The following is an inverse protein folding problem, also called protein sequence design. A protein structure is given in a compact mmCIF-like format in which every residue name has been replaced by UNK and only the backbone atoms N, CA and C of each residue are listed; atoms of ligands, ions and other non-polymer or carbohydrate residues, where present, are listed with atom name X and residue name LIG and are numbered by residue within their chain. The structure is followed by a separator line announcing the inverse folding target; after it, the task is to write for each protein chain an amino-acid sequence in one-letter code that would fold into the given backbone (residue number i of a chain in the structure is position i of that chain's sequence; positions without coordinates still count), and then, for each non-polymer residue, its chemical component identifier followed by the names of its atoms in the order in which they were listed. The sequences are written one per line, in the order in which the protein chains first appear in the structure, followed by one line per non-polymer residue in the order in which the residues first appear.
data_IF_499566919260
#
_entry.id   IF_499566919260
#
_cell.length_a   1.000
_cell.length_b   1.000
_cell.length_c   1.000
_cell.angle_alpha   90.00
_cell.angle_beta   90.00
_cell.angle_gamma   90.00
#
_symmetry.space_group_name_H-M   'P 1'
#
loop_
_entity.id
_entity.type
_entity.pdbx_description
1 polymer ?
#
# COMPACT_ATOMS: atom_id res chain seq x y z
N UNK A 1 27.85 1.84 -8.15
CA UNK A 1 26.86 2.92 -8.32
C UNK A 1 25.70 2.28 -7.44
N UNK A 2 24.86 1.86 -7.68
CA UNK A 2 22.95 1.86 -7.24
C UNK A 2 23.84 2.20 -5.56
N UNK A 3 24.44 1.62 -5.02
CA UNK A 3 24.56 1.23 -3.40
C UNK A 3 25.26 2.96 -2.87
N UNK A 4 25.89 3.69 -3.95
CA UNK A 4 26.28 5.19 -3.62
C UNK A 4 25.47 6.08 -3.79
N UNK A 5 23.79 5.76 -4.69
CA UNK A 5 22.95 6.44 -4.84
C UNK A 5 22.04 5.93 -3.69
N UNK A 6 21.77 5.26 -3.24
CA UNK A 6 20.78 4.82 -2.18
C UNK A 6 21.43 5.83 -0.48
N UNK A 7 22.99 5.70 -0.61
CA UNK A 7 23.47 6.01 0.38
C UNK A 7 23.12 7.79 0.35
N UNK A 8 23.65 8.69 -0.48
CA UNK A 8 23.25 9.91 -0.72
C UNK A 8 21.75 10.45 -0.65
N UNK A 9 20.94 9.67 -1.35
CA UNK A 9 19.41 9.86 -0.60
C UNK A 9 18.99 9.38 0.54
N UNK A 10 19.50 8.53 1.16
CA UNK A 10 19.72 8.78 2.48
C UNK A 10 19.65 10.18 3.34
N UNK A 11 21.31 10.63 2.84
CA UNK A 11 22.03 11.34 3.17
C UNK A 11 21.15 12.69 3.21
N UNK A 12 20.34 13.12 2.36
CA UNK A 12 20.12 13.99 1.62
C UNK A 12 18.41 13.95 2.63
N UNK A 13 17.81 13.27 2.65
CA UNK A 13 16.65 12.87 3.63
C UNK A 13 16.99 13.48 4.89
N UNK A 14 18.36 12.90 5.56
CA UNK A 14 18.67 13.58 6.82
C UNK A 14 19.03 14.64 6.92
N UNK A 15 19.45 15.34 5.78
CA UNK A 15 19.98 16.82 6.11
C UNK A 15 19.08 17.59 5.91
N UNK A 16 18.02 17.52 4.92
CA UNK A 16 16.65 18.35 4.51
C UNK A 16 15.84 18.20 5.92
N UNK A 17 15.83 17.04 6.72
CA UNK A 17 14.78 16.63 7.64
C UNK A 17 15.69 17.70 9.09
N UNK A 18 16.67 17.75 9.52
CA UNK A 18 17.49 18.35 10.18
C UNK A 18 17.69 19.99 10.15
N UNK A 19 17.45 20.37 8.74
CA UNK A 19 17.59 21.80 8.38
C UNK A 19 16.12 22.40 8.81
N UNK A 20 15.17 21.53 8.14
CA UNK A 20 13.66 21.33 8.67
C UNK A 20 13.76 21.75 10.53
N UNK A 21 14.02 20.77 11.19
CA UNK A 21 14.11 21.18 12.29
C UNK A 21 14.83 22.37 13.20
N UNK A 22 15.85 22.45 12.41
CA UNK A 22 16.85 23.82 12.85
C UNK A 22 15.67 25.77 12.71
N UNK A 23 15.13 24.95 11.10
CA UNK A 23 14.39 26.64 10.64
C UNK A 23 12.99 26.45 11.58
N UNK A 24 12.68 25.79 12.13
CA UNK A 24 11.10 25.70 12.73
C UNK A 24 10.90 26.20 13.72
N UNK A 25 9.99 27.41 13.76
CA UNK A 25 9.75 27.99 15.47
C UNK A 25 8.55 27.57 15.91
N UNK A 26 9.11 26.87 16.87
CA UNK A 26 8.62 25.68 17.87
C UNK A 26 8.22 26.59 18.78
N UNK A 27 6.85 27.02 18.90
CA UNK A 27 6.09 27.49 20.16
C UNK A 27 5.41 26.36 21.76
N UNK A 28 6.78 26.05 22.09
CA UNK A 28 7.05 24.78 22.89
C UNK A 28 6.18 24.14 23.90
N UNK A 29 5.02 24.81 24.27
CA UNK A 29 3.98 24.53 25.17
C UNK A 29 2.45 24.92 24.81
N UNK A 30 1.96 25.00 23.67
CA UNK A 30 0.57 25.29 23.40
C UNK A 30 -0.04 23.94 23.08
N UNK A 31 -0.91 23.21 24.20
CA UNK A 31 -1.44 22.17 24.63
C UNK A 31 -2.73 22.07 23.51
N UNK A 32 -3.19 23.09 23.03
CA UNK A 32 -4.11 23.15 22.34
C UNK A 32 -3.96 22.78 20.55
N UNK A 33 -2.12 23.05 20.16
CA UNK A 33 -1.47 22.51 19.03
C UNK A 33 -0.89 21.43 18.91
N UNK A 34 -0.71 20.43 20.00
CA UNK A 34 -0.23 19.21 20.52
C UNK A 34 -2.17 18.33 20.59
N UNK A 35 -3.55 18.84 20.64
CA UNK A 35 -4.05 18.12 21.04
C UNK A 35 -4.58 17.51 19.42
N UNK A 36 -5.66 16.57 19.27
CA UNK A 36 -5.78 16.08 18.15
C UNK A 36 -6.85 17.28 17.21
N UNK A 37 -6.63 17.42 16.23
CA UNK A 37 -7.81 17.94 15.17
C UNK A 37 -8.93 17.39 15.08
N UNK A 38 -10.13 18.08 15.92
CA UNK A 38 -11.48 17.32 15.40
C UNK A 38 -11.96 19.19 15.10
N UNK A 39 -11.41 19.69 14.07
CA UNK A 39 -12.01 21.12 13.89
C UNK A 39 -12.71 21.90 14.92
N UNK A 40 -11.38 22.01 15.71
CA UNK A 40 -11.45 22.72 17.14
C UNK A 40 -12.16 22.67 18.34
N UNK A 41 -13.12 21.10 17.95
CA UNK A 41 -13.78 20.53 19.28
C UNK A 41 -13.19 19.86 20.09
N UNK A 42 -13.49 19.53 21.24
CA UNK A 42 -12.73 18.55 22.13
C UNK A 42 -13.15 17.05 21.39
N UNK A 43 -12.20 16.53 21.02
CA UNK A 43 -12.27 14.86 20.76
C UNK A 43 -13.42 14.15 21.20
N UNK A 44 -14.75 13.55 20.29
CA UNK A 44 -15.78 13.42 21.03
C UNK A 44 -15.77 11.52 21.39
N UNK A 45 -14.67 10.96 20.13
CA UNK A 45 -14.51 9.22 19.82
C UNK A 45 -13.40 9.21 20.76
N UNK A 46 -12.74 7.79 20.54
CA UNK A 46 -11.22 7.69 20.49
C UNK A 46 -11.39 7.59 18.34
N UNK A 47 -10.48 7.87 17.96
CA UNK A 47 -9.93 7.88 17.02
C UNK A 47 -9.53 6.39 16.22
N UNK A 48 -9.29 5.43 17.06
CA UNK A 48 -9.51 4.48 17.04
C UNK A 48 -10.61 3.09 17.07
N UNK A 49 -11.88 3.17 16.20
CA UNK A 49 -13.25 3.02 16.28
C UNK A 49 -13.19 2.19 15.09
N UNK A 50 -13.49 0.13 15.37
CA UNK A 50 -13.78 -0.53 14.56
C UNK A 50 -14.63 0.05 12.67
N UNK A 51 -13.43 -0.25 11.96
CA UNK A 51 -13.40 0.56 10.84
C UNK A 51 -14.86 -0.42 10.24
N UNK A 52 -15.10 0.19 9.23
CA UNK A 52 -16.12 -0.94 8.11
C UNK A 52 -15.12 -2.03 7.39
N UNK A 53 -16.21 -3.15 8.01
CA UNK A 53 -15.27 -4.19 7.13
C UNK A 53 -15.41 -4.56 5.53
N UNK A 54 -15.54 -3.61 4.64
CA UNK A 54 -15.30 -3.25 3.25
C UNK A 54 -13.77 -2.93 3.03
N UNK A 55 -13.04 -2.33 3.86
CA UNK A 55 -11.74 -1.73 3.90
C UNK A 55 -10.88 -2.98 4.29
N UNK A 56 -11.19 -3.80 5.39
CA UNK A 56 -10.61 -5.30 5.28
C UNK A 56 -10.66 -6.08 4.27
N UNK A 57 -12.08 -6.26 3.69
CA UNK A 57 -11.80 -7.38 2.35
C UNK A 57 -11.33 -6.41 1.43
N UNK A 58 -11.17 -5.33 0.96
CA UNK A 58 -10.52 -4.89 0.02
C UNK A 58 -8.84 -5.16 0.55
N UNK A 59 -8.55 -5.22 1.47
CA UNK A 59 -7.20 -5.46 1.77
C UNK A 59 -6.63 -7.29 1.69
N UNK A 60 -7.50 -7.63 1.75
CA UNK A 60 -6.99 -9.53 1.90
C UNK A 60 -7.28 -9.64 0.30
N UNK A 61 -8.11 -8.91 -0.63
CA UNK A 61 -7.99 -9.31 -2.26
C UNK A 61 -6.98 -8.50 -2.76
N UNK A 62 -6.29 -7.29 -1.94
CA UNK A 62 -5.22 -7.09 -2.36
C UNK A 62 -3.95 -8.02 -2.15
N UNK A 63 -3.91 -8.33 -1.20
CA UNK A 63 -3.23 -9.41 -0.83
C UNK A 63 -2.65 -10.63 -1.59
N UNK A 64 -3.92 -11.24 -1.58
CA UNK A 64 -4.29 -12.17 -2.59
C UNK A 64 -3.22 -12.13 -4.09
N UNK A 65 -4.05 -10.82 -4.53
CA UNK A 65 -3.45 -10.41 -6.27
C UNK A 65 -2.29 -10.37 -6.46
N UNK A 66 -1.60 -9.81 -5.20
CA UNK A 66 -0.12 -9.40 -5.12
C UNK A 66 0.90 -10.66 -5.23
N UNK A 67 0.31 -12.02 -4.92
CA UNK A 67 0.87 -13.07 -4.69
C UNK A 67 0.99 -13.66 -5.99
N UNK A 68 -0.25 -13.62 -7.05
CA UNK A 68 -0.87 -13.88 -7.87
C UNK A 68 0.01 -12.87 -8.85
N UNK A 69 0.63 -11.54 -8.40
CA UNK A 69 1.26 -11.08 -9.58
C UNK A 69 2.65 -11.24 -9.49
N UNK A 70 3.25 -12.06 -7.97
CA UNK A 70 4.71 -11.64 -7.92
C UNK A 70 4.67 -13.50 -8.58
N UNK A 71 3.91 -14.17 -8.99
CA UNK A 71 3.75 -15.79 -9.70
C UNK A 71 3.86 -15.60 -10.94
N UNK A 72 3.55 -14.62 -11.49
CA UNK A 72 3.35 -13.63 -12.83
C UNK A 72 5.07 -13.43 -13.17
N UNK A 73 5.68 -12.17 -12.42
CA UNK A 73 7.05 -11.94 -12.75
C UNK A 73 7.40 -12.74 -13.22
N UNK A 74 8.21 -14.01 -12.99
CA UNK A 74 8.94 -14.78 -14.08
C UNK A 74 8.91 -14.74 -15.38
N UNK A 75 7.40 -14.86 -16.00
CA UNK A 75 6.96 -15.01 -17.31
C UNK A 75 8.03 -15.00 -18.26
N UNK A 76 8.69 -13.56 -18.42
CA UNK A 76 9.18 -13.31 -19.54
C UNK A 76 10.74 -13.87 -19.56
N UNK A 77 11.46 -14.44 -18.53
CA UNK A 77 12.44 -15.28 -18.60
C UNK A 77 12.27 -16.86 -18.76
N UNK A 78 10.71 -17.53 -19.07
CA UNK A 78 10.90 -18.86 -19.10
C UNK A 78 11.10 -19.18 -20.39
N UNK A 79 11.76 -19.96 -20.67
CA UNK A 79 11.84 -21.15 -22.17
C UNK A 79 10.18 -21.39 -22.43
N UNK A 80 9.43 -20.66 -23.89
CA UNK A 80 8.04 -21.03 -24.26
C UNK A 80 8.28 -22.38 -24.95
N UNK A 81 7.88 -23.06 -24.08
CA UNK A 81 7.48 -24.40 -24.86
C UNK A 81 5.80 -24.48 -25.06
N UNK A 82 4.87 -25.53 -25.83
CA UNK A 82 3.54 -25.56 -25.71
C UNK A 82 2.82 -25.82 -24.45
N UNK A 83 3.73 -26.81 -23.77
CA UNK A 83 3.06 -26.57 -22.23
C UNK A 83 3.13 -25.70 -21.10
N UNK A 84 4.58 -25.22 -21.57
CA UNK A 84 4.48 -23.77 -20.82
C UNK A 84 3.51 -22.80 -21.20
N UNK A 85 3.05 -22.92 -22.57
CA UNK A 85 2.40 -21.59 -22.87
C UNK A 85 0.98 -21.87 -22.67
N UNK A 86 0.56 -23.48 -22.43
CA UNK A 86 -0.72 -23.86 -21.79
C UNK A 86 -0.90 -23.64 -20.47
N UNK A 87 0.19 -24.04 -19.92
CA UNK A 87 0.16 -23.78 -17.92
C UNK A 87 -0.16 -22.20 -18.07
N UNK A 88 0.35 -21.41 -18.23
CA UNK A 88 0.33 -19.75 -17.92
C UNK A 88 -1.34 -19.47 -18.56
N UNK A 89 -2.03 -19.78 -19.70
CA UNK A 89 -2.97 -19.28 -20.00
C UNK A 89 -4.18 -19.93 -19.16
N UNK A 90 -3.84 -21.13 -18.87
CA UNK A 90 -4.53 -21.93 -17.39
C UNK A 90 -4.84 -21.36 -16.50
N UNK A 91 -3.26 -20.50 -16.05
CA UNK A 91 -3.03 -19.75 -14.72
C UNK A 91 -3.76 -18.18 -15.07
N UNK A 92 -3.90 -17.76 -16.34
CA UNK A 92 -4.20 -16.48 -16.54
C UNK A 92 -5.93 -17.06 -16.37
N UNK A 93 -6.61 -17.79 -16.62
CA UNK A 93 -8.20 -17.72 -17.01
C UNK A 93 -8.14 -18.35 -15.59
N UNK A 94 -8.05 -18.86 -14.75
CA UNK A 94 -8.07 -19.17 -13.26
C UNK A 94 -8.35 -17.73 -12.80
N UNK A 95 -7.48 -16.92 -12.51
CA UNK A 95 -6.97 -15.07 -12.28
C UNK A 95 -8.58 -14.73 -12.59
N UNK A 96 -8.64 -14.65 -13.88
CA UNK A 96 -9.83 -13.82 -14.40
C UNK A 96 -11.45 -14.76 -13.89
N UNK A 97 -11.42 -15.82 -13.83
CA UNK A 97 -12.22 -16.14 -13.22
C UNK A 97 -12.80 -15.93 -12.11
N UNK A 98 -12.10 -15.67 -11.07
CA UNK A 98 -11.32 -15.59 -9.68
C UNK A 98 -12.10 -13.97 -9.70
N UNK A 99 -11.35 -13.25 -9.96
CA UNK A 99 -11.72 -11.82 -10.32
C UNK A 99 -13.26 -11.43 -10.93
N UNK A 100 -13.67 -12.33 -11.86
CA UNK A 100 -15.23 -12.04 -12.61
C UNK A 100 -16.21 -12.52 -11.40
N UNK A 101 -15.88 -13.75 -10.25
CA UNK A 101 -16.74 -13.94 -9.17
C UNK A 101 -16.42 -12.90 -7.99
N UNK A 102 -15.60 -12.80 -7.73
CA UNK A 102 -15.52 -11.50 -6.76
C UNK A 102 -16.38 -10.36 -7.04
N UNK A 103 -16.21 -9.34 -8.10
CA UNK A 103 -17.17 -8.80 -8.57
C UNK A 103 -18.55 -8.89 -8.25
N UNK A 104 -18.79 -10.01 -8.83
CA UNK A 104 -20.57 -10.38 -9.43
C UNK A 104 -21.24 -10.37 -7.74
N UNK A 105 -20.14 -11.01 -6.58
CA UNK A 105 -20.52 -10.58 -5.33
C UNK A 105 -20.64 -9.38 -4.71
N UNK A 106 -20.50 -8.39 -5.61
CA UNK A 106 -20.16 -7.12 -4.65
C UNK A 106 -18.78 -6.45 -3.46
N UNK A 107 -18.25 -7.59 -3.88
CA UNK A 107 -17.16 -7.27 -2.99
C UNK A 107 -15.99 -5.98 -3.00
N UNK A 108 -16.85 -5.41 -4.68
CA UNK A 108 -15.51 -4.57 -5.46
C UNK A 108 -16.51 -3.36 -5.25
N UNK A 109 -17.85 -3.23 -4.69
CA UNK A 109 -18.77 -2.24 -4.67
C UNK A 109 -18.22 -0.94 -3.93
N UNK A 110 -18.00 -0.28 -4.31
CA UNK A 110 -18.05 1.29 -3.59
C UNK A 110 -19.32 2.33 -3.45
#
# INVERSE_FOLDING_TARGET
MYFSMLLLSMVLVIVVSILFFLVSYKKLLDTETFSSYECGFNVSSVARVFFSFRFFLISILFLIFDVEIALMLPIPYLVFSMDVMLTIYLFFLVLVIGLMYEYFYGSLNW
#
